data_IF_121660436548
#
_entry.id   IF_121660436548
#
_cell.length_a   1.000
_cell.length_b   1.000
_cell.length_c   1.000
_cell.angle_alpha   90.00
_cell.angle_beta   90.00
_cell.angle_gamma   90.00
#
_symmetry.space_group_name_H-M   'P 1'
#
loop_
_entity.id
_entity.type
_entity.pdbx_description
1 polymer ?
#
# COMPACT_ATOMS: atom_id res chain seq x y z
N UNK A 1 -21.60 -5.21 12.13
CA UNK A 1 -21.19 -6.20 12.50
C UNK A 1 -21.86 -7.06 12.74
N UNK A 2 -22.26 -7.74 11.92
CA UNK A 2 -23.23 -9.11 12.15
C UNK A 2 -22.91 -10.49 12.76
N UNK A 3 -21.59 -10.72 11.54
CA UNK A 3 -21.44 -11.75 11.79
C UNK A 3 -19.92 -11.96 12.49
N UNK A 4 -20.09 -13.73 13.45
CA UNK A 4 -19.57 -13.83 14.45
C UNK A 4 -17.65 -13.42 14.46
N UNK A 5 -17.24 -13.02 15.10
CA UNK A 5 -15.13 -12.30 14.90
C UNK A 5 -14.77 -13.59 14.08
N UNK A 6 -14.29 -14.57 14.19
CA UNK A 6 -13.77 -15.55 13.46
C UNK A 6 -14.45 -15.91 11.91
N UNK A 7 -15.42 -15.42 11.47
CA UNK A 7 -15.78 -15.06 10.16
C UNK A 7 -15.73 -14.28 9.57
N UNK A 8 -15.68 -13.37 10.26
CA UNK A 8 -14.88 -11.31 9.30
C UNK A 8 -14.25 -11.33 8.79
N UNK A 9 -14.29 -10.81 7.67
CA UNK A 9 -13.15 -9.96 6.72
C UNK A 9 -12.18 -9.65 7.86
N UNK A 10 -10.96 -9.65 7.52
CA UNK A 10 -9.76 -8.89 9.05
C UNK A 10 -9.65 -7.27 8.43
N UNK A 11 -9.30 -7.87 7.17
CA UNK A 11 -8.72 -6.91 6.61
C UNK A 11 -9.06 -6.10 4.77
N UNK A 12 -9.28 -5.59 4.51
CA UNK A 12 -9.51 -4.98 2.82
C UNK A 12 -8.18 -4.55 2.20
N UNK A 13 -8.56 -5.15 1.37
CA UNK A 13 -7.35 -4.33 -0.21
C UNK A 13 -8.16 -3.18 -0.87
N UNK A 14 -7.44 -2.02 -0.62
CA UNK A 14 -8.36 -1.66 -1.09
C UNK A 14 -7.74 -0.70 -2.56
N UNK A 15 -8.09 -0.96 -3.98
CA UNK A 15 -7.44 -0.87 -5.22
C UNK A 15 -7.99 -0.04 -6.18
N UNK A 16 -7.97 1.34 -6.99
CA UNK A 16 -8.34 1.80 -7.71
C UNK A 16 -8.51 1.08 -9.07
N UNK A 17 -9.60 1.46 -9.78
CA UNK A 17 -9.51 0.83 -10.84
C UNK A 17 -8.53 1.30 -12.24
N UNK A 18 -7.51 2.06 -12.14
CA UNK A 18 -6.41 2.97 -12.88
C UNK A 18 -4.91 2.00 -12.14
N UNK A 19 -5.37 0.45 -11.94
CA UNK A 19 -4.01 0.03 -11.52
C UNK A 19 -4.23 -1.43 -11.79
N UNK A 20 -3.46 -1.75 -12.12
CA UNK A 20 -2.52 -3.24 -13.04
C UNK A 20 -1.80 -3.74 -11.62
N UNK A 21 -1.86 -5.12 -11.65
CA UNK A 21 -1.50 -6.50 -10.68
C UNK A 21 -0.44 -6.88 -12.20
N UNK A 22 1.07 -6.67 -11.68
CA UNK A 22 1.95 -6.91 -12.09
C UNK A 22 2.66 -8.93 -11.64
N UNK A 23 2.34 -8.64 -10.48
CA UNK A 23 3.15 -9.96 -9.83
C UNK A 23 1.75 -10.59 -9.64
N UNK A 24 0.85 -11.33 -10.13
CA UNK A 24 -0.15 -12.19 -9.81
C UNK A 24 -0.32 -13.34 -9.00
N UNK A 25 1.26 -14.13 -8.93
CA UNK A 25 1.46 -15.09 -7.98
C UNK A 25 1.87 -14.86 -6.73
N UNK A 26 1.87 -12.99 -6.20
CA UNK A 26 2.39 -12.92 -4.83
C UNK A 26 0.93 -12.90 -4.32
N UNK A 27 0.67 -13.02 -3.24
CA UNK A 27 -0.63 -12.75 -1.89
C UNK A 27 -0.28 -11.33 -1.53
N UNK A 28 -1.37 -10.20 -1.56
CA UNK A 28 -1.34 -9.09 -0.92
C UNK A 28 -0.95 -9.52 0.71
N UNK A 29 -1.21 -10.54 1.20
CA UNK A 29 -0.74 -10.85 2.84
C UNK A 29 0.34 -10.77 2.94
N UNK A 30 1.37 -11.35 2.20
CA UNK A 30 2.92 -10.79 2.17
C UNK A 30 3.05 -9.09 2.56
N UNK A 31 2.12 -8.37 2.69
CA UNK A 31 2.48 -7.21 3.09
C UNK A 31 2.18 -6.70 4.20
N UNK A 32 1.18 -7.46 4.81
CA UNK A 32 0.54 -7.49 6.30
C UNK A 32 1.70 -8.01 7.13
N UNK A 33 1.46 -7.32 8.84
CA UNK A 33 2.58 -7.94 9.43
C UNK A 33 2.45 -9.48 9.85
N UNK A 34 3.60 -10.02 10.02
CA UNK A 34 3.42 -11.75 9.96
C UNK A 34 3.55 -12.31 11.65
N UNK A 35 2.49 -12.67 12.29
CA UNK A 35 1.70 -12.89 13.44
C UNK A 35 2.59 -13.56 14.35
N UNK A 36 2.97 -12.96 15.42
CA UNK A 36 3.73 -13.33 16.63
C UNK A 36 3.69 -14.86 17.56
N UNK A 37 3.24 -15.72 16.88
CA UNK A 37 2.51 -16.84 17.22
C UNK A 37 3.15 -18.08 16.26
N UNK A 38 3.90 -17.21 15.32
CA UNK A 38 4.63 -17.82 14.24
C UNK A 38 5.84 -17.62 14.00
N UNK A 39 6.38 -17.08 15.16
CA UNK A 39 8.08 -16.36 15.39
C UNK A 39 8.31 -17.21 16.72
N UNK A 40 7.89 -17.14 17.58
CA UNK A 40 8.27 -18.12 19.42
C UNK A 40 7.06 -18.85 19.81
N UNK A 41 7.12 -19.73 19.98
CA UNK A 41 5.53 -20.44 20.83
C UNK A 41 5.16 -19.99 22.23
N UNK A 42 5.74 -19.16 23.05
CA UNK A 42 5.23 -18.49 23.97
C UNK A 42 5.58 -17.12 24.82
N UNK A 43 4.62 -16.12 24.11
CA UNK A 43 4.26 -14.86 24.96
C UNK A 43 2.73 -14.59 25.51
N UNK A 44 2.59 -14.15 26.66
CA UNK A 44 1.25 -13.82 26.99
C UNK A 44 0.91 -11.86 26.79
N UNK A 45 2.49 -11.41 26.17
CA UNK A 45 2.29 -10.22 25.57
C UNK A 45 1.16 -9.80 23.90
N UNK A 46 0.58 -8.90 24.13
CA UNK A 46 -0.39 -8.91 23.81
C UNK A 46 0.62 -8.50 22.05
N UNK A 47 0.64 -8.92 20.45
CA UNK A 47 1.07 -8.78 19.38
C UNK A 47 1.48 -6.93 19.34
N UNK A 48 1.98 -5.91 18.95
CA UNK A 48 1.98 -5.00 18.77
C UNK A 48 1.67 -4.75 17.37
N UNK A 49 1.75 -5.18 16.62
CA UNK A 49 0.56 -5.44 15.59
C UNK A 49 -0.56 -5.60 15.57
N UNK A 50 -1.17 -6.03 16.38
CA UNK A 50 -2.56 -5.82 16.62
C UNK A 50 -3.16 -4.20 16.45
N UNK A 51 -2.58 -3.57 17.05
CA UNK A 51 -2.70 -2.12 16.85
C UNK A 51 -2.88 -1.36 15.64
N UNK A 52 -2.37 -2.22 14.22
CA UNK A 52 -1.93 -1.64 13.14
C UNK A 52 -3.50 -2.07 12.46
N UNK A 53 -4.14 -1.42 11.92
CA UNK A 53 -5.39 -0.78 11.59
C UNK A 53 -5.29 -0.59 9.82
N UNK A 54 -4.43 0.12 9.62
CA UNK A 54 -3.78 0.79 8.05
C UNK A 54 -2.57 1.14 7.88
N UNK A 55 -2.17 0.28 6.31
CA UNK A 55 -0.64 0.28 5.76
C UNK A 55 -1.37 1.29 4.50
N UNK A 56 -0.54 2.69 4.58
CA UNK A 56 -0.65 3.38 3.59
C UNK A 56 0.61 3.86 2.85
N UNK A 57 0.34 4.64 2.11
CA UNK A 57 1.81 5.00 1.36
C UNK A 57 1.79 6.23 1.44
N UNK A 58 2.91 6.72 0.72
CA UNK A 58 3.30 8.16 0.75
C UNK A 58 4.37 8.09 -1.06
N UNK A 59 3.53 9.15 -1.79
CA UNK A 59 4.36 10.20 -2.70
C UNK A 59 4.32 11.75 -2.45
N UNK A 60 4.73 12.32 -3.49
CA UNK A 60 5.10 13.29 -3.29
C UNK A 60 4.03 14.54 -2.78
N UNK A 61 3.15 14.19 -3.05
CA UNK A 61 1.87 15.07 -2.49
C UNK A 61 1.71 14.38 -1.29
N UNK A 62 1.78 13.77 -0.51
CA UNK A 62 1.72 12.94 0.76
C UNK A 62 0.72 11.87 0.69
N UNK A 63 -0.62 11.82 1.29
CA UNK A 63 -0.85 10.31 1.11
C UNK A 63 -1.29 10.13 -0.41
N UNK A 64 -1.28 9.01 -0.76
CA UNK A 64 -2.43 8.74 -1.81
C UNK A 64 -2.93 7.63 -1.31
N UNK A 65 -4.36 7.55 -1.41
CA UNK A 65 -5.62 7.01 -1.42
C UNK A 65 -5.75 5.59 -1.97
N UNK A 66 -5.62 5.64 -2.86
CA UNK A 66 -5.68 5.28 -4.34
C UNK A 66 -5.73 3.22 -4.03
N UNK A 67 -4.36 3.31 -3.52
CA UNK A 67 -3.87 2.39 -3.15
C UNK A 67 -3.39 2.23 -1.57
N UNK A 68 -4.39 1.07 -0.53
CA UNK A 68 -4.13 0.51 0.68
C UNK A 68 -4.95 -0.64 1.26
N UNK A 69 -3.83 -1.08 2.30
CA UNK A 69 -5.02 -2.01 3.21
C UNK A 69 -5.19 -1.67 4.26
N UNK A 70 -6.42 -1.86 5.17
CA UNK A 70 -7.26 -1.74 5.84
C UNK A 70 -7.79 -2.89 6.60
N UNK A 71 -7.49 -2.63 7.85
CA UNK A 71 -8.17 -3.49 8.50
C UNK A 71 -9.70 -3.16 9.37
N UNK A 72 -10.46 -4.20 8.75
CA UNK A 72 -12.02 -4.48 9.31
C UNK A 72 -12.14 -3.89 10.92
N UNK A 73 -12.29 -3.09 11.49
CA UNK A 73 -13.12 -2.88 12.66
C UNK A 73 -13.89 -1.59 13.05
N UNK A 74 -13.44 -1.33 14.18
CA UNK A 74 -14.66 0.20 14.41
C UNK A 74 -13.81 1.12 13.91
N UNK A 75 -11.96 1.31 14.41
CA UNK A 75 -11.53 2.05 14.02
C UNK A 75 -11.58 2.36 12.54
N UNK A 76 -11.28 2.07 11.59
CA UNK A 76 -12.10 1.95 10.28
C UNK A 76 -12.90 2.75 10.06
N UNK A 77 -14.14 2.31 10.71
CA UNK A 77 -15.94 2.73 10.05
C UNK A 77 -15.51 4.18 10.95
N UNK A 78 -15.15 4.63 12.35
CA UNK A 78 -14.64 5.83 12.64
C UNK A 78 -14.02 6.95 11.96
N UNK A 79 -12.65 6.04 11.46
CA UNK A 79 -11.76 7.25 10.24
C UNK A 79 -12.47 7.38 9.32
N UNK A 80 -13.59 6.39 8.50
CA UNK A 80 -14.20 6.74 7.79
C UNK A 80 -15.78 7.85 7.51
N UNK A 81 -16.52 7.75 8.73
CA UNK A 81 -16.88 8.60 9.67
C UNK A 81 -16.24 9.70 9.16
N UNK A 82 -15.19 10.21 10.24
CA UNK A 82 -14.58 11.07 9.91
C UNK A 82 -14.19 11.99 8.86
N UNK A 83 -13.79 11.51 7.96
CA UNK A 83 -13.53 11.67 6.68
C UNK A 83 -14.40 12.26 6.10
N UNK A 84 -16.14 11.58 5.80
CA UNK A 84 -16.95 11.87 5.46
C UNK A 84 -17.84 13.54 6.21
N UNK A 85 -17.65 13.32 7.38
CA UNK A 85 -17.88 14.47 8.35
C UNK A 85 -17.00 15.79 8.11
N UNK A 86 -15.65 15.57 7.82
CA UNK A 86 -14.56 16.66 7.88
C UNK A 86 -14.99 18.24 7.61
N UNK A 87 -15.72 18.06 6.50
CA UNK A 87 -16.21 19.41 5.91
C UNK A 87 -16.82 20.17 6.91
N UNK A 88 -17.51 19.63 7.41
CA UNK A 88 -18.53 20.03 8.21
C UNK A 88 -18.30 20.62 9.35
N UNK A 89 -16.71 19.90 9.90
CA UNK A 89 -16.77 20.99 10.92
C UNK A 89 -15.18 21.62 10.87
N UNK A 90 -14.84 20.98 9.46
CA UNK A 90 -13.36 22.02 9.62
C UNK A 90 -14.07 22.22 7.82
N UNK A 91 -14.51 23.71 8.19
CA UNK A 91 -15.36 23.82 6.39
C UNK A 91 -13.88 24.90 6.12
N UNK A 92 -12.75 25.54 6.54
CA UNK A 92 -11.32 26.10 5.90
C UNK A 92 -10.61 25.15 5.71
N UNK A 93 -10.33 23.89 5.85
CA UNK A 93 -9.24 23.08 5.45
C UNK A 93 -9.03 23.09 4.37
N UNK A 94 -8.00 22.69 3.76
CA UNK A 94 -7.68 22.88 2.67
C UNK A 94 -8.19 21.36 1.91
N UNK A 95 -8.62 21.09 1.26
CA UNK A 95 -8.50 19.88 0.69
C UNK A 95 -8.28 19.80 -0.82
N UNK A 96 -7.61 20.00 -1.81
CA UNK A 96 -7.25 19.98 -3.15
C UNK A 96 -7.54 18.55 -3.85
N UNK A 97 -7.35 17.42 -2.82
CA UNK A 97 -7.58 16.14 -2.71
C UNK A 97 -8.73 15.27 -2.07
N UNK A 98 -9.79 16.23 -2.32
CA UNK A 98 -11.39 16.09 -1.39
C UNK A 98 -11.27 14.82 -0.47
N UNK A 99 -11.28 13.41 -0.38
CA UNK A 99 -11.43 12.55 0.57
C UNK A 99 -10.03 12.12 0.99
N UNK A 100 -9.45 12.18 -0.18
CA UNK A 100 -7.88 11.79 0.41
C UNK A 100 -7.01 12.88 1.34
N UNK A 101 -7.24 14.18 0.79
CA UNK A 101 -7.00 15.05 2.05
C UNK A 101 -7.08 15.01 3.53
N UNK A 102 -8.50 14.50 3.03
CA UNK A 102 -9.16 14.89 4.29
C UNK A 102 -9.35 13.51 5.39
N UNK A 103 -8.65 12.15 4.75
CA UNK A 103 -8.30 11.23 5.14
C UNK A 103 -6.63 11.80 5.49
N UNK A 104 -5.70 12.33 4.89
CA UNK A 104 -4.49 12.32 5.15
C UNK A 104 -4.12 13.49 6.30
N UNK A 105 -5.08 14.50 6.20
CA UNK A 105 -5.31 15.18 7.22
C UNK A 105 -5.46 14.17 9.32
N UNK A 106 -6.46 13.44 9.15
CA UNK A 106 -6.77 12.87 10.04
C UNK A 106 -6.08 11.62 10.22
N UNK A 107 -5.14 10.81 9.36
CA UNK A 107 -3.87 10.04 9.96
C UNK A 107 -2.91 10.80 10.34
N UNK A 108 -2.57 12.17 10.28
CA UNK A 108 -1.74 12.53 11.13
C UNK A 108 -2.22 13.33 12.58
N UNK A 109 -3.21 13.22 13.04
CA UNK A 109 -4.25 13.71 14.20
C UNK A 109 -4.49 12.51 15.28
N UNK A 110 -4.61 12.87 16.61
CA UNK A 110 -5.29 11.84 17.59
C UNK A 110 -6.70 11.54 17.04
N UNK A 111 -7.54 10.60 17.03
CA UNK A 111 -6.69 9.46 17.74
C UNK A 111 -5.96 8.44 16.59
N UNK A 112 -6.09 8.79 15.63
CA UNK A 112 -5.78 7.69 14.06
C UNK A 112 -4.75 7.94 14.26
N UNK A 113 -3.66 8.42 14.26
CA UNK A 113 -1.61 8.50 14.04
C UNK A 113 -1.55 7.62 14.35
N UNK A 114 -1.99 6.78 15.74
CA UNK A 114 -1.48 5.96 16.22
C UNK A 114 -1.57 4.29 15.40
N UNK A 115 -2.79 4.37 14.65
CA UNK A 115 -2.76 3.04 14.17
C UNK A 115 -2.18 2.55 12.57
N UNK A 116 -1.82 4.00 11.93
CA UNK A 116 -1.59 3.75 10.63
C UNK A 116 -0.35 3.35 10.67
N UNK A 117 0.69 2.89 9.57
CA UNK A 117 2.15 2.68 9.14
C UNK A 117 1.97 2.82 7.88
N UNK A 118 3.62 3.87 7.93
CA UNK A 118 3.88 3.92 6.49
C UNK A 118 4.54 3.14 5.82
N UNK A 119 4.53 2.58 4.79
CA UNK A 119 5.04 1.63 3.78
C UNK A 119 5.75 2.30 2.58
N UNK A 120 6.86 1.71 2.25
CA UNK A 120 7.24 1.96 0.89
C UNK A 120 6.37 2.15 -0.12
N UNK A 121 6.27 3.18 -0.49
CA UNK A 121 5.28 3.34 -2.32
C UNK A 121 5.17 2.18 -3.06
N UNK A 122 6.38 1.60 -3.10
CA UNK A 122 6.72 0.48 -4.19
C UNK A 122 6.06 -1.19 -4.14
N UNK A 123 5.74 -1.18 -2.61
CA UNK A 123 5.14 -1.87 -2.38
C UNK A 123 3.82 -2.79 -2.60
N UNK A 124 2.70 -1.60 -2.99
CA UNK A 124 1.75 -1.95 -3.62
C UNK A 124 0.99 -0.53 -4.09
N UNK A 125 2.05 0.73 -4.46
CA UNK A 125 1.49 1.69 -5.17
C UNK A 125 2.46 2.31 -5.99
N UNK A 126 3.23 1.45 -6.81
CA UNK A 126 3.99 2.67 -7.19
C UNK A 126 3.84 2.92 -8.56
N UNK A 127 4.00 3.58 -9.69
CA UNK A 127 3.81 4.54 -10.51
C UNK A 127 4.38 4.10 -12.00
N UNK A 128 4.00 4.27 -12.75
CA UNK A 128 4.56 4.49 -14.26
C UNK A 128 5.19 5.55 -14.33
N UNK A 129 6.89 5.61 -15.05
CA UNK A 129 7.46 6.50 -15.86
C UNK A 129 6.73 7.52 -17.04
N UNK A 130 5.60 7.37 -17.26
CA UNK A 130 4.50 8.08 -18.36
C UNK A 130 5.30 7.82 -19.69
N UNK A 131 6.29 7.21 -19.67
CA UNK A 131 7.12 7.16 -21.38
C UNK A 131 7.20 5.31 -21.34
N UNK A 132 6.42 4.65 -22.36
CA UNK A 132 6.38 3.31 -22.21
C UNK A 132 7.57 2.48 -22.47
N UNK A 133 8.98 3.20 -23.51
CA UNK A 133 9.95 2.73 -23.65
C UNK A 133 11.07 2.78 -22.29
N UNK A 134 11.27 3.40 -21.82
CA UNK A 134 11.90 3.87 -20.32
C UNK A 134 10.81 2.82 -18.97
N UNK A 135 9.91 2.37 -19.04
CA UNK A 135 9.52 1.65 -17.99
C UNK A 135 9.64 0.40 -18.17
N UNK A 136 10.15 0.06 -19.16
CA UNK A 136 10.31 -1.21 -19.25
C UNK A 136 11.71 -1.61 -19.11
N UNK A 137 12.48 -0.96 -19.06
CA UNK A 137 13.62 -1.04 -19.48
C UNK A 137 14.54 -0.68 -17.43
N UNK A 138 15.45 -1.86 -17.24
CA UNK A 138 16.55 -1.88 -16.09
C UNK A 138 16.74 -0.79 -15.56
N UNK A 139 16.50 -0.68 -14.26
CA UNK A 139 17.51 0.56 -13.61
C UNK A 139 18.85 0.60 -13.62
N UNK A 140 19.54 1.38 -14.47
CA UNK A 140 20.93 1.64 -14.19
C UNK A 140 20.81 3.22 -13.46
N UNK A 141 21.33 2.82 -12.29
CA UNK A 141 21.58 3.74 -11.12
C UNK A 141 21.24 5.37 -10.53
N UNK A 142 19.96 5.59 -9.83
CA UNK A 142 19.99 5.68 -8.57
C UNK A 142 18.94 5.60 -7.87
N UNK A 143 19.40 4.57 -6.70
CA UNK A 143 18.59 4.59 -5.43
C UNK A 143 17.35 4.75 -4.73
N UNK A 144 17.97 6.18 -4.70
CA UNK A 144 16.78 7.54 -4.88
C UNK A 144 16.03 8.44 -5.31
N UNK A 145 16.27 8.42 -6.48
CA UNK A 145 15.79 9.22 -7.16
C UNK A 145 14.15 8.66 -7.72
N UNK A 146 13.83 7.64 -7.96
CA UNK A 146 13.18 6.96 -8.86
C UNK A 146 12.30 5.10 -7.60
N UNK A 147 12.56 5.63 -6.42
CA UNK A 147 11.91 4.55 -5.89
C UNK A 147 10.46 4.26 -5.96
N UNK A 148 9.44 5.44 -6.12
CA UNK A 148 8.39 5.03 -6.84
C UNK A 148 7.65 4.64 -7.87
N UNK A 149 8.51 4.42 -8.81
CA UNK A 149 8.69 3.88 -10.02
C UNK A 149 8.37 2.42 -10.33
N UNK A 150 7.61 1.48 -10.81
CA UNK A 150 7.15 0.38 -10.85
C UNK A 150 9.00 -0.23 -11.69
N UNK A 151 9.42 -1.51 -10.64
CA UNK A 151 10.35 -2.36 -11.38
C UNK A 151 10.10 -3.78 -11.13
N UNK A 152 10.72 -4.72 -11.79
CA UNK A 152 10.70 -5.89 -12.05
C UNK A 152 11.00 -6.65 -10.89
N UNK A 153 9.32 -6.97 -10.55
CA UNK A 153 9.16 -7.73 -8.99
C UNK A 153 8.47 -6.90 -7.92
N UNK A 154 7.84 -5.59 -8.64
CA UNK A 154 7.03 -4.91 -7.87
C UNK A 154 5.75 -5.45 -8.02
N UNK A 155 4.44 -5.65 -7.19
CA UNK A 155 3.38 -5.99 -7.29
C UNK A 155 2.39 -5.52 -8.00
N UNK A 156 2.14 -4.25 -7.83
CA UNK A 156 1.61 -3.40 -8.67
C UNK A 156 2.20 -2.25 -9.96
N UNK A 157 1.19 -1.51 -10.77
CA UNK A 157 1.68 -0.15 -10.98
C UNK A 157 -0.17 0.71 -10.99
N UNK A 158 0.21 1.65 -10.84
CA UNK A 158 -1.08 2.78 -10.48
C UNK A 158 -0.63 3.91 -11.52
N UNK A 159 -1.90 4.38 -11.94
CA UNK A 159 -1.81 5.36 -13.18
C UNK A 159 -2.29 6.53 -12.73
N UNK A 160 -2.23 6.78 -10.81
CA UNK A 160 -2.75 7.87 -10.73
C UNK A 160 -2.33 9.34 -11.52
N UNK A 161 -3.16 9.97 -11.38
CA UNK A 161 -3.59 11.35 -12.27
C UNK A 161 -2.99 11.47 -13.53
N UNK A 162 -3.14 9.79 -14.60
CA UNK A 162 -2.72 9.83 -15.87
C UNK A 162 -3.84 10.46 -16.74
N UNK A 163 -3.01 11.03 -17.57
CA UNK A 163 -4.32 11.57 -18.76
C UNK A 163 -4.35 10.51 -19.48
N UNK A 164 -5.47 10.28 -20.65
CA UNK A 164 -5.38 9.07 -21.56
C UNK A 164 -5.08 8.03 -20.86
N UNK A 165 -5.49 7.18 -20.28
CA UNK A 165 -5.45 5.86 -19.07
C UNK A 165 -5.76 4.77 -20.28
N UNK A 166 -6.34 4.88 -20.73
CA UNK A 166 -6.66 3.98 -22.02
C UNK A 166 -4.81 3.30 -22.74
N UNK A 167 -4.80 4.49 -23.37
CA UNK A 167 -3.55 4.65 -23.88
C UNK A 167 -2.05 4.34 -23.18
N UNK A 168 -2.14 4.65 -21.79
CA UNK A 168 -1.27 4.21 -21.15
C UNK A 168 -1.05 2.90 -20.21
N UNK A 169 -2.10 2.63 -19.80
CA UNK A 169 -2.49 1.13 -19.73
C UNK A 169 -2.37 -0.35 -20.60
N UNK A 170 -2.35 0.38 -21.50
CA UNK A 170 -2.20 -0.75 -22.79
C UNK A 170 -0.97 -1.08 -23.10
N UNK A 171 0.51 -1.02 -22.75
CA UNK A 171 1.90 -1.67 -23.28
C UNK A 171 1.90 -2.06 -21.67
N UNK A 172 1.41 -1.86 -20.43
CA UNK A 172 1.42 -2.79 -19.43
C UNK A 172 0.56 -3.82 -19.19
N UNK A 173 -1.15 -3.69 -19.92
CA UNK A 173 -1.41 -4.81 -20.17
C UNK A 173 -0.70 -6.10 -20.75
N UNK A 174 -0.69 -5.39 -22.06
CA UNK A 174 0.33 -6.13 -23.19
C UNK A 174 0.92 -6.95 -22.52
N UNK A 175 1.86 -6.13 -21.45
CA UNK A 175 3.24 -6.72 -20.91
C UNK A 175 3.04 -7.94 -20.04
N UNK A 176 2.00 -7.40 -18.77
CA UNK A 176 1.67 -8.41 -17.93
C UNK A 176 0.46 -9.81 -18.56
N UNK A 177 0.48 -9.26 -19.68
CA UNK A 177 -0.81 -10.57 -20.29
C UNK A 177 0.63 -11.57 -20.84
N UNK A 178 1.62 -11.22 -21.38
CA UNK A 178 2.61 -11.77 -22.10
C UNK A 178 3.75 -12.85 -21.52
N UNK A 179 2.74 -13.51 -20.37
CA UNK A 179 3.67 -13.72 -19.40
C UNK A 179 5.13 -14.92 -19.74
N UNK A 180 5.15 -15.32 -21.00
CA UNK A 180 6.55 -15.23 -21.90
C UNK A 180 7.61 -14.52 -22.00
N UNK A 181 7.59 -13.13 -21.44
CA UNK A 181 8.72 -12.11 -22.09
C UNK A 181 9.10 -11.62 -20.70
N UNK A 182 9.13 -11.63 -19.33
CA UNK A 182 9.84 -11.26 -18.47
C UNK A 182 9.67 -10.36 -17.17
N UNK A 183 8.08 -10.25 -17.16
CA UNK A 183 8.48 -9.59 -15.64
C UNK A 183 8.10 -10.29 -14.33
N UNK A 184 7.43 -11.54 -14.31
CA UNK A 184 7.71 -12.57 -13.69
C UNK A 184 8.25 -13.76 -13.79
N UNK A 185 9.51 -13.77 -14.83
CA UNK A 185 10.71 -14.62 -15.12
C UNK A 185 12.08 -14.05 -15.05
N UNK A 186 12.21 -12.73 -15.14
CA UNK A 186 13.33 -12.61 -15.23
C UNK A 186 14.02 -11.90 -13.57
N UNK A 187 15.24 -11.56 -13.97
CA UNK A 187 16.11 -11.60 -11.90
C UNK A 187 15.00 -10.87 -11.89
N UNK A 188 14.85 -10.62 -10.61
CA UNK A 188 13.78 -9.62 -9.74
C UNK A 188 14.61 -8.33 -9.72
N UNK A 189 14.31 -7.15 -9.92
CA UNK A 189 15.20 -6.14 -9.37
C UNK A 189 14.71 -5.75 -8.38
N UNK A 190 13.47 -5.99 -7.86
CA UNK A 190 13.24 -5.88 -5.99
C UNK A 190 12.21 -7.63 -5.85
N UNK A 191 12.99 -7.44 -4.21
CA UNK A 191 12.48 -9.11 -3.65
C UNK A 191 11.88 -8.59 -2.35
N UNK A 192 10.47 -8.03 -2.89
CA UNK A 192 9.59 -7.64 -2.17
C UNK A 192 9.43 -8.83 -0.74
N UNK A 193 9.17 -9.84 -0.93
CA UNK A 193 9.36 -10.92 0.15
C UNK A 193 10.13 -10.72 0.92
N UNK A 194 11.61 -10.56 0.98
CA UNK A 194 12.48 -10.24 1.54
C UNK A 194 12.46 -9.06 2.32
N UNK A 195 12.14 -8.21 1.79
CA UNK A 195 12.33 -6.39 1.99
C UNK A 195 10.83 -6.59 3.01
N UNK A 196 9.73 -7.36 2.98
CA UNK A 196 8.20 -6.83 3.62
C UNK A 196 8.83 -7.52 5.39
N UNK A 197 9.15 -8.45 5.07
CA UNK A 197 9.81 -9.62 6.30
C UNK A 197 10.90 -9.27 6.96
N UNK A 198 12.07 -8.27 6.11
CA UNK A 198 12.63 -7.52 6.89
C UNK A 198 12.37 -5.99 7.55
N UNK A 199 11.40 -5.74 6.88
CA UNK A 199 10.42 -4.44 7.56
C UNK A 199 10.18 -4.76 8.76
N UNK A 200 8.97 -5.93 8.96
CA UNK A 200 8.14 -5.90 9.87
C UNK A 200 9.23 -6.62 11.06
N UNK A 201 10.41 -7.01 10.60
CA UNK A 201 11.15 -7.67 11.80
C UNK A 201 11.82 -6.52 12.84
N UNK A 202 12.04 -5.65 11.82
CA UNK A 202 12.90 -4.43 12.36
C UNK A 202 11.85 -3.06 13.15
N UNK A 203 10.53 -3.12 12.48
CA UNK A 203 9.69 -2.84 12.99
C UNK A 203 9.14 -2.95 14.77
N UNK A 204 8.90 -4.26 14.59
CA UNK A 204 8.49 -5.22 16.07
C UNK A 204 10.01 -4.62 16.98
N UNK A 205 11.23 -4.58 16.59
CA UNK A 205 12.32 -4.42 17.62
C UNK A 205 12.42 -3.25 17.90
N UNK A 206 12.14 -2.07 17.37
CA UNK A 206 11.84 -0.72 17.76
C UNK A 206 10.53 -0.69 17.99
N UNK A 207 9.52 -1.25 18.56
CA UNK A 207 8.46 -1.10 18.64
C UNK A 207 8.26 -2.04 21.06
N UNK A 208 9.05 -2.46 20.33
CA UNK A 208 9.39 -3.39 21.93
C UNK A 208 10.45 -3.04 22.99
N UNK A 209 11.29 -2.32 22.49
CA UNK A 209 12.29 -1.67 23.00
C UNK A 209 11.66 -0.62 23.92
#
# INVERSE_FOLDING_TARGET
>A
MEKPEAERLEWLFWVDRDTIILDTCRSPLGFLPIPMQQMNGSDTQRDPAENIYLLATKDWNGLNNGVFLMRVNRWSIDLFSAILALRHYRPDADLPFTEQSAMELLLNEAPFNENVIWVPQWWFNAYGRGKDKEDFKPLKTDPNSQQYHARRGDFLVHFAGTGYRDQAMAPWLDHAENATVGWALETKERDLDSETSEFWKIWRNNTIT
#
